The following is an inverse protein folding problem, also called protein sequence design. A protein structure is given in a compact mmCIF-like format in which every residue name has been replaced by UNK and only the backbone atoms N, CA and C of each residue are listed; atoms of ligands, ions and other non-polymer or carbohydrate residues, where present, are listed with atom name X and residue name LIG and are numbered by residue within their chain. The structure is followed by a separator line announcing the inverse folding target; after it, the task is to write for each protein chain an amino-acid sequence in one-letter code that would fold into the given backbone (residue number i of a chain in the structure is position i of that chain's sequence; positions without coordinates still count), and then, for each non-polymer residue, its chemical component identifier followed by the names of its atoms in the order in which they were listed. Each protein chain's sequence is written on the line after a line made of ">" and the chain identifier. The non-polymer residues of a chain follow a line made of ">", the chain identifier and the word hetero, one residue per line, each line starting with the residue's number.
data_IF_470099346125
#
_entry.id   IF_470099346125
#
_cell.length_a   1.000
_cell.length_b   1.000
_cell.length_c   1.000
_cell.angle_alpha   90.00
_cell.angle_beta   90.00
_cell.angle_gamma   90.00
#
_symmetry.space_group_name_H-M   'P 1'
#
loop_
_entity.id
_entity.type
_entity.pdbx_description
1 polymer ?
#
# COMPACT_ATOMS: atom_id res chain seq x y z
N UNK A 1 56.83 4.27 26.16
CA UNK A 1 55.56 3.73 26.19
C UNK A 1 53.88 4.12 25.29
N UNK A 2 54.24 4.78 24.48
CA UNK A 2 53.45 5.52 23.97
C UNK A 2 53.08 5.15 22.82
N UNK A 3 54.06 4.75 21.86
CA UNK A 3 54.03 4.12 20.40
C UNK A 3 52.91 2.79 20.38
N UNK A 4 53.23 1.73 21.21
CA UNK A 4 52.57 0.88 22.05
C UNK A 4 51.25 0.91 21.54
N UNK A 5 50.90 2.14 22.24
CA UNK A 5 49.48 2.06 22.75
C UNK A 5 48.51 2.89 20.84
N UNK A 6 49.15 3.30 20.85
CA UNK A 6 48.90 4.05 19.46
C UNK A 6 48.64 2.80 18.00
N UNK A 7 49.55 1.61 18.24
CA UNK A 7 49.35 0.48 17.41
C UNK A 7 48.23 -0.09 18.11
N UNK A 8 48.50 -0.47 19.15
CA UNK A 8 46.80 -1.29 19.83
C UNK A 8 45.65 -0.62 19.61
N UNK A 9 45.35 0.76 19.21
CA UNK A 9 44.71 1.60 19.10
C UNK A 9 44.36 1.42 17.55
N UNK A 10 45.25 1.51 16.68
CA UNK A 10 45.07 1.48 15.48
C UNK A 10 44.37 -0.17 15.00
N UNK A 11 44.69 -0.94 15.76
CA UNK A 11 44.30 -2.45 15.45
C UNK A 11 43.51 -2.99 15.90
N UNK A 12 42.68 -2.07 17.00
CA UNK A 12 41.49 -2.55 17.40
C UNK A 12 40.88 -1.93 16.97
N UNK A 13 41.12 -0.58 15.96
CA UNK A 13 40.01 0.30 15.13
C UNK A 13 39.73 -0.46 13.83
N UNK A 14 40.80 -1.14 13.51
CA UNK A 14 40.71 -2.07 12.36
C UNK A 14 39.58 -2.89 12.60
N UNK A 15 39.99 -3.91 13.46
CA UNK A 15 39.13 -5.20 13.75
C UNK A 15 37.49 -4.51 14.02
N UNK A 16 37.31 -3.40 13.88
CA UNK A 16 35.81 -3.16 14.58
C UNK A 16 35.08 -2.65 13.73
N UNK A 17 36.00 -2.40 12.90
CA UNK A 17 35.09 -1.38 11.18
C UNK A 17 35.50 -2.98 10.47
N UNK A 18 36.13 -4.02 10.51
CA UNK A 18 36.11 -5.42 10.00
C UNK A 18 34.81 -6.10 10.38
N UNK A 19 34.48 -6.18 11.64
CA UNK A 19 33.41 -6.44 12.53
C UNK A 19 32.40 -6.17 12.19
N UNK A 20 32.21 -4.94 12.22
CA UNK A 20 30.94 -4.02 11.39
C UNK A 20 30.63 -4.25 10.75
N UNK A 21 31.67 -4.48 9.72
CA UNK A 21 31.32 -4.43 7.81
C UNK A 21 30.87 -5.97 7.64
N UNK A 22 31.49 -6.34 8.32
CA UNK A 22 31.20 -8.51 8.54
C UNK A 22 28.99 -8.59 9.00
N UNK A 23 29.18 -7.99 10.25
CA UNK A 23 27.67 -7.99 10.47
C UNK A 23 26.83 -7.01 9.50
N UNK A 24 26.88 -6.33 9.07
CA UNK A 24 26.41 -5.45 7.66
C UNK A 24 26.05 -6.41 6.77
N UNK A 25 27.07 -6.65 5.94
CA UNK A 25 26.75 -7.69 4.91
C UNK A 25 25.88 -9.02 5.61
N UNK A 26 25.70 -9.40 6.08
CA UNK A 26 24.89 -10.97 7.47
C UNK A 26 23.57 -10.21 7.43
N UNK A 27 23.58 -8.65 7.16
CA UNK A 27 22.15 -7.80 7.23
C UNK A 27 21.18 -7.99 5.78
N UNK A 28 22.15 -8.03 5.11
CA UNK A 28 21.88 -7.95 3.58
C UNK A 28 20.91 -9.03 3.00
N UNK A 29 20.35 -8.80 2.55
CA UNK A 29 19.28 -10.45 1.94
C UNK A 29 20.30 -10.84 1.00
N UNK A 30 20.65 -12.44 1.36
CA UNK A 30 21.79 -13.14 0.40
C UNK A 30 21.30 -12.96 -1.07
N UNK A 31 22.30 -12.88 -2.23
CA UNK A 31 21.77 -13.03 -3.72
C UNK A 31 21.14 -14.71 -3.89
N UNK A 32 20.24 -15.17 -4.20
CA UNK A 32 19.66 -16.35 -4.81
C UNK A 32 20.77 -16.31 -6.08
N UNK A 33 21.41 -17.87 -5.88
CA UNK A 33 22.44 -17.87 -6.79
C UNK A 33 22.10 -19.18 -7.20
N UNK A 34 22.54 -19.45 -8.21
CA UNK A 34 22.09 -20.30 -9.39
C UNK A 34 22.09 -21.63 -8.97
N UNK A 35 22.88 -22.06 -8.29
CA UNK A 35 23.59 -23.34 -7.77
C UNK A 35 24.30 -23.55 -6.32
N UNK A 36 24.34 -22.53 -5.85
CA UNK A 36 25.22 -22.82 -4.65
C UNK A 36 25.12 -21.65 -3.90
N UNK A 37 24.32 -21.00 -2.90
CA UNK A 37 23.36 -20.03 -2.56
C UNK A 37 25.11 -19.57 -1.57
N UNK A 38 25.66 -20.15 -1.13
CA UNK A 38 26.74 -19.61 -0.03
C UNK A 38 27.92 -19.22 -0.85
N UNK A 39 28.11 -19.17 -2.22
CA UNK A 39 29.08 -18.50 -3.32
C UNK A 39 30.25 -18.91 -3.18
N UNK A 40 30.71 -20.71 -2.59
CA UNK A 40 31.23 -21.13 -2.27
C UNK A 40 31.71 -21.91 -3.83
N UNK A 41 32.62 -22.44 -4.82
CA UNK A 41 32.76 -23.70 -5.61
C UNK A 41 32.49 -25.04 -4.31
N UNK A 42 31.63 -26.06 -4.61
CA UNK A 42 31.66 -27.15 -4.69
C UNK A 42 31.82 -28.23 -5.92
N UNK A 43 32.44 -29.08 -5.01
CA UNK A 43 32.46 -30.19 -6.27
C UNK A 43 31.31 -30.88 -5.53
N UNK A 44 30.77 -31.10 -6.74
CA UNK A 44 29.26 -31.81 -6.94
C UNK A 44 29.49 -33.01 -8.05
N UNK A 45 28.76 -34.62 -8.10
CA UNK A 45 29.13 -35.39 -8.52
C UNK A 45 28.12 -34.85 -9.92
N UNK A 46 27.82 -35.53 -11.23
CA UNK A 46 27.08 -34.96 -12.21
C UNK A 46 25.78 -34.96 -12.17
N UNK A 47 24.90 -36.53 -11.47
CA UNK A 47 23.41 -36.10 -10.69
C UNK A 47 22.96 -35.08 -9.84
N UNK A 48 23.80 -35.15 -8.80
CA UNK A 48 23.47 -34.13 -8.16
C UNK A 48 23.73 -32.43 -8.39
N UNK A 49 24.29 -32.15 -9.76
CA UNK A 49 24.40 -31.46 -10.53
C UNK A 49 23.39 -30.74 -11.43
N UNK A 50 22.73 -31.74 -11.82
CA UNK A 50 21.51 -31.77 -12.61
C UNK A 50 20.26 -31.66 -11.81
N UNK A 51 20.08 -32.06 -10.53
CA UNK A 51 18.76 -31.88 -10.09
C UNK A 51 18.81 -30.97 -9.78
N UNK A 52 19.51 -30.39 -8.91
CA UNK A 52 19.81 -28.74 -8.34
C UNK A 52 19.71 -27.71 -9.83
N UNK A 53 19.84 -28.03 -10.58
CA UNK A 53 19.43 -27.05 -11.98
C UNK A 53 18.45 -27.03 -12.41
N UNK A 54 17.60 -28.67 -12.32
CA UNK A 54 16.32 -28.62 -12.60
C UNK A 54 15.48 -27.76 -11.68
N UNK A 55 15.78 -28.13 -10.28
CA UNK A 55 15.15 -27.51 -8.97
C UNK A 55 15.30 -25.53 -9.01
N UNK A 56 16.15 -25.58 -9.55
CA UNK A 56 16.73 -23.89 -9.69
C UNK A 56 15.56 -23.70 -10.81
N UNK A 57 15.22 -24.37 -11.83
CA UNK A 57 14.68 -23.88 -13.15
C UNK A 57 13.23 -23.92 -13.26
N UNK A 58 12.75 -24.77 -12.24
CA UNK A 58 11.68 -25.26 -12.18
C UNK A 58 11.01 -23.86 -10.77
N UNK A 59 12.18 -23.42 -10.10
CA UNK A 59 11.78 -22.08 -9.26
C UNK A 59 11.54 -21.12 -9.72
N UNK A 60 12.13 -20.83 -10.71
CA UNK A 60 12.26 -19.21 -11.58
C UNK A 60 10.89 -19.47 -12.51
N UNK A 61 10.58 -20.86 -13.04
CA UNK A 61 9.35 -20.71 -13.53
C UNK A 61 8.31 -20.51 -12.94
N UNK A 62 8.02 -21.34 -11.73
CA UNK A 62 6.75 -20.63 -10.62
C UNK A 62 7.04 -19.15 -10.44
N UNK A 63 7.99 -18.46 -10.24
CA UNK A 63 8.07 -17.37 -9.48
C UNK A 63 7.80 -16.48 -10.69
N UNK A 64 8.49 -16.84 -12.19
CA UNK A 64 7.38 -15.68 -13.22
C UNK A 64 6.62 -15.98 -13.29
N UNK A 65 5.93 -17.06 -13.21
CA UNK A 65 4.44 -17.34 -13.04
C UNK A 65 3.82 -16.19 -12.07
N UNK A 66 4.46 -16.90 -11.20
CA UNK A 66 3.58 -15.51 -9.57
C UNK A 66 4.02 -14.52 -9.97
N UNK A 67 5.03 -14.13 -10.21
CA UNK A 67 5.25 -12.60 -10.79
C UNK A 67 4.31 -12.12 -11.88
N UNK A 68 3.85 -12.33 -13.02
CA UNK A 68 3.01 -12.59 -13.94
C UNK A 68 1.21 -12.20 -13.39
N UNK A 69 1.01 -13.42 -12.65
CA UNK A 69 -0.48 -13.11 -11.84
C UNK A 69 -0.71 -12.15 -11.13
N UNK A 70 0.24 -11.62 -10.20
CA UNK A 70 1.00 -10.60 -9.11
C UNK A 70 0.60 -8.83 -10.28
N UNK A 71 1.30 -9.31 -11.46
CA UNK A 71 1.29 -7.88 -12.19
C UNK A 71 -0.29 -7.64 -12.90
N UNK A 72 -1.05 -8.70 -13.05
CA UNK A 72 -2.67 -9.20 -13.88
C UNK A 72 -3.26 -8.39 -12.52
N UNK A 73 -3.03 -9.10 -11.08
CA UNK A 73 -3.85 -8.43 -10.08
C UNK A 73 -3.67 -6.70 -10.09
N UNK A 74 -2.62 -6.62 -9.56
CA UNK A 74 -2.68 -5.13 -10.09
C UNK A 74 -2.90 -4.25 -11.51
N UNK A 75 -3.26 -4.63 -12.54
CA UNK A 75 -3.54 -4.35 -13.58
C UNK A 75 -5.26 -3.86 -13.36
N UNK A 76 -5.84 -5.05 -13.06
CA UNK A 76 -7.18 -5.29 -12.73
C UNK A 76 -7.76 -3.98 -11.63
N UNK A 77 -7.16 -4.45 -10.53
CA UNK A 77 -6.96 -3.27 -9.28
C UNK A 77 -6.98 -2.07 -9.85
N UNK A 78 -5.64 -1.56 -10.69
CA UNK A 78 -5.80 -0.01 -11.07
C UNK A 78 -7.03 0.60 -12.32
N UNK A 79 -7.36 -0.87 -13.12
CA UNK A 79 -8.88 -0.05 -13.30
C UNK A 79 -9.91 -0.42 -12.76
N UNK A 80 -9.73 -1.14 -11.44
CA UNK A 80 -11.31 -0.63 -10.62
C UNK A 80 -11.08 0.28 -9.99
N UNK A 81 -10.10 1.01 -9.88
CA UNK A 81 -9.59 2.17 -8.64
C UNK A 81 -10.36 3.28 -9.95
N UNK A 82 -9.85 3.33 -10.84
CA UNK A 82 -10.01 4.40 -11.79
C UNK A 82 -11.75 4.43 -12.30
N UNK A 83 -12.16 3.63 -12.29
CA UNK A 83 -13.67 3.50 -12.62
C UNK A 83 -14.52 4.27 -11.00
N UNK A 84 -14.16 3.51 -9.64
CA UNK A 84 -14.35 4.04 -9.03
C UNK A 84 -13.86 5.17 -8.70
N UNK A 85 -12.74 6.36 -8.84
CA UNK A 85 -12.66 7.42 -8.82
C UNK A 85 -13.65 8.13 -9.71
N UNK A 86 -13.96 7.61 -11.25
CA UNK A 86 -15.07 8.64 -11.82
C UNK A 86 -16.29 8.36 -11.66
N UNK A 87 -16.66 7.94 -11.09
CA UNK A 87 -18.16 7.40 -10.11
C UNK A 87 -18.18 8.21 -8.96
N UNK A 88 -17.10 8.56 -8.32
CA UNK A 88 -16.67 9.40 -7.12
C UNK A 88 -16.89 10.84 -7.28
N UNK A 89 -16.21 11.15 -8.24
CA UNK A 89 -15.87 12.68 -9.04
C UNK A 89 -17.55 13.23 -8.97
N UNK A 90 -18.46 11.88 -9.93
CA UNK A 90 -19.98 12.37 -10.45
C UNK A 90 -20.49 12.49 -8.69
N UNK A 91 -20.04 11.96 -8.20
CA UNK A 91 -21.42 11.76 -6.75
C UNK A 91 -20.61 12.92 -6.06
N UNK A 92 -19.70 13.48 -5.84
CA UNK A 92 -19.48 14.75 -5.14
C UNK A 92 -19.93 15.62 -6.14
N UNK A 93 -19.35 16.02 -7.05
CA UNK A 93 -20.46 16.79 -7.75
C UNK A 93 -22.10 17.10 -7.68
N UNK A 94 -22.86 16.26 -7.43
CA UNK A 94 -24.09 15.97 -7.30
C UNK A 94 -24.55 16.27 -5.72
N UNK A 95 -23.57 15.68 -5.07
CA UNK A 95 -23.84 16.05 -4.25
C UNK A 95 -23.60 17.62 -3.29
N UNK A 96 -22.79 18.22 -3.95
CA UNK A 96 -22.15 19.64 -4.08
C UNK A 96 -23.39 20.07 -4.44
N UNK A 97 -24.04 20.20 -5.83
CA UNK A 97 -25.32 20.94 -5.96
C UNK A 97 -26.42 20.97 -5.45
N UNK A 98 -26.42 19.73 -4.38
CA UNK A 98 -27.36 19.61 -2.99
C UNK A 98 -26.88 20.60 -1.96
N UNK A 99 -25.88 20.25 -1.99
CA UNK A 99 -25.30 21.17 -0.74
C UNK A 99 -25.82 22.46 -1.00
N UNK A 100 -25.42 23.26 -2.18
CA UNK A 100 -25.34 24.44 -2.73
C UNK A 100 -27.14 25.16 -2.34
N UNK A 101 -27.62 24.17 -3.10
CA UNK A 101 -29.25 24.21 -2.69
C UNK A 101 -29.86 24.31 -1.59
N UNK A 102 -29.14 23.33 -0.32
CA UNK A 102 -29.33 23.36 1.22
C UNK A 102 -28.88 24.98 1.61
N UNK A 103 -27.85 25.10 1.32
CA UNK A 103 -27.32 26.73 1.42
C UNK A 103 -27.81 27.62 1.36
N UNK A 104 -28.47 27.66 -0.32
CA UNK A 104 -29.65 28.97 -0.69
C UNK A 104 -30.96 28.83 0.81
N UNK A 105 -31.60 27.58 0.62
CA UNK A 105 -32.45 27.61 1.92
C UNK A 105 -32.32 27.94 2.79
N UNK A 106 -31.03 27.99 3.25
CA UNK A 106 -30.88 28.00 4.99
C UNK A 106 -30.67 30.00 4.43
N UNK A 107 -30.04 30.00 3.52
CA UNK A 107 -29.86 31.66 3.79
C UNK A 107 -31.04 32.56 3.28
N UNK A 108 -32.15 32.09 2.30
CA UNK A 108 -33.28 32.28 2.40
C UNK A 108 -34.39 32.31 3.97
N UNK A 109 -34.46 31.12 4.83
CA UNK A 109 -34.64 31.04 6.49
C UNK A 109 -34.02 32.23 7.23
N UNK A 110 -33.32 32.10 7.03
CA UNK A 110 -32.21 32.92 8.16
C UNK A 110 -32.50 34.36 7.61
N UNK A 111 -32.57 35.21 6.52
CA UNK A 111 -33.20 36.47 6.07
C UNK A 111 -34.67 36.77 6.72
N UNK A 112 -35.51 35.66 6.18
CA UNK A 112 -36.81 35.99 6.72
C UNK A 112 -36.84 36.07 8.59
N UNK A 113 -36.00 34.84 8.79
CA UNK A 113 -36.02 34.63 10.33
C UNK A 113 -35.75 35.83 10.77
N UNK A 114 -34.84 36.71 10.64
CA UNK A 114 -34.50 38.08 10.54
C UNK A 114 -35.22 39.42 10.66
N UNK A 115 -35.85 39.34 9.47
CA UNK A 115 -36.84 40.03 9.19
C UNK A 115 -37.90 40.08 10.47
N UNK A 116 -38.54 38.60 10.39
CA UNK A 116 -39.73 38.36 11.39
C UNK A 116 -39.30 38.54 12.60
N UNK A 117 -38.16 38.14 13.57
CA UNK A 117 -37.30 38.63 14.80
C UNK A 117 -37.76 40.41 14.55
N UNK A 118 -37.46 41.11 13.94
CA UNK A 118 -37.43 42.61 13.63
C UNK A 118 -38.34 42.83 13.83
N UNK A 119 -39.85 42.71 12.89
CA UNK A 119 -41.16 42.86 13.10
C UNK A 119 -41.68 42.08 14.03
N UNK A 120 -41.32 41.32 15.25
CA UNK A 120 -41.77 40.40 16.25
C UNK A 120 -42.62 39.68 15.97
N UNK A 121 -43.03 39.10 14.77
CA UNK A 121 -43.58 37.83 14.20
C UNK A 121 -43.13 36.67 14.06
N UNK A 122 -43.71 35.97 14.43
CA UNK A 122 -43.18 34.25 14.42
C UNK A 122 -43.28 33.76 13.07
N UNK A 123 -42.08 33.11 12.83
CA UNK A 123 -41.72 32.31 11.55
C UNK A 123 -42.50 31.25 11.13
N UNK A 124 -43.02 30.92 9.94
CA UNK A 124 -44.71 29.71 9.88
C UNK A 124 -43.67 28.45 9.24
N UNK A 125 -42.41 28.86 9.29
CA UNK A 125 -41.97 27.24 8.31
C UNK A 125 -40.45 27.10 8.59
N UNK A 126 -40.00 25.64 9.31
CA UNK A 126 -39.02 25.39 9.84
C UNK A 126 -37.64 25.13 9.19
N UNK A 127 -36.77 25.48 10.34
CA UNK A 127 -35.21 25.80 9.35
C UNK A 127 -35.29 24.08 8.31
N UNK A 128 -34.40 24.63 7.10
CA UNK A 128 -34.30 23.18 6.33
C UNK A 128 -32.90 22.44 7.02
N UNK A 129 -33.41 21.17 6.90
CA UNK A 129 -31.91 20.31 7.51
C UNK A 129 -31.80 19.41 5.94
N UNK A 130 -30.37 19.34 6.48
CA UNK A 130 -29.61 18.82 5.45
C UNK A 130 -29.60 17.38 5.02
N UNK A 131 -30.39 16.76 6.22
CA UNK A 131 -30.99 15.49 5.77
C UNK A 131 -32.06 15.04 4.49
N UNK A 132 -32.93 16.47 4.21
CA UNK A 132 -33.80 16.31 3.68
C UNK A 132 -33.49 16.65 2.17
N UNK A 133 -32.19 16.62 2.29
CA UNK A 133 -31.25 16.69 0.44
C UNK A 133 -30.68 15.80 0.17
N UNK A 134 -31.28 14.18 0.83
CA UNK A 134 -30.73 12.82 0.29
C UNK A 134 -28.89 13.08 -0.72
N UNK A 135 -28.54 13.58 0.40
CA UNK A 135 -27.05 13.43 -0.02
C UNK A 135 -26.41 11.28 -0.52
N UNK A 136 -25.98 11.82 -1.72
CA UNK A 136 -25.35 10.16 -2.04
C UNK A 136 -24.31 9.60 -1.23
N UNK A 137 -24.30 8.86 -0.77
CA UNK A 137 -23.59 7.30 0.00
C UNK A 137 -22.43 7.04 -0.76
N UNK A 138 -21.16 6.97 -0.09
CA UNK A 138 -19.70 6.59 -0.26
C UNK A 138 -19.94 5.00 -1.09
N UNK A 139 -19.56 4.81 -2.00
CA UNK A 139 -19.41 3.07 -2.93
C UNK A 139 -17.94 2.72 -2.00
N UNK A 140 -17.97 1.97 -1.61
CA UNK A 140 -16.72 1.13 -1.54
C UNK A 140 -15.84 1.08 -2.21
N UNK A 141 -14.72 1.83 -2.01
CA UNK A 141 -13.65 1.58 -2.10
C UNK A 141 -12.80 0.01 -2.77
N UNK A 142 -12.28 -0.33 -4.26
CA UNK A 142 -11.56 -1.31 -4.28
C UNK A 142 -10.51 -1.74 -3.60
N UNK A 143 -10.29 -2.64 -3.00
CA UNK A 143 -8.85 -2.95 -2.28
C UNK A 143 -7.82 -4.28 -3.49
N UNK A 144 -6.61 -4.29 -2.84
CA UNK A 144 -6.00 -5.06 -3.73
C UNK A 144 -6.11 -5.99 -3.23
N UNK A 145 -6.06 -6.87 -1.83
CA UNK A 145 -6.87 -8.28 -1.53
C UNK A 145 -7.84 -8.90 -2.01
N UNK A 146 -8.96 -8.16 -2.77
CA UNK A 146 -9.77 -8.63 -3.45
C UNK A 146 -9.60 -9.01 -4.69
N UNK A 147 -8.27 -8.59 -5.63
CA UNK A 147 -8.00 -9.16 -6.81
C UNK A 147 -7.14 -9.96 -6.89
N UNK A 148 -6.32 -10.15 -5.60
CA UNK A 148 -5.17 -11.62 -5.29
C UNK A 148 -5.90 -12.69 -5.21
N UNK A 149 -5.53 -13.47 -6.21
CA UNK A 149 -5.46 -15.51 -6.12
C UNK A 149 -5.21 -15.61 -4.65
N UNK A 150 -6.30 -16.06 -3.86
CA UNK A 150 -5.50 -16.70 -2.36
C UNK A 150 -4.43 -18.07 -2.89
N UNK A 151 -3.34 -17.71 -2.73
CA UNK A 151 -2.30 -18.67 -2.29
C UNK A 151 -2.97 -20.19 -1.56
N UNK A 152 -2.95 -21.10 -2.60
CA UNK A 152 -3.44 -22.32 -1.73
C UNK A 152 -2.17 -22.81 -0.74
N UNK A 153 -1.39 -22.34 -0.04
CA UNK A 153 -0.40 -22.77 0.92
C UNK A 153 -0.67 -22.72 2.18
N UNK A 154 -2.28 -22.14 2.66
CA UNK A 154 -2.62 -22.19 4.16
C UNK A 154 -3.41 -23.31 4.10
N UNK A 155 -3.10 -24.70 3.81
CA UNK A 155 -3.99 -25.50 4.32
C UNK A 155 -2.65 -26.85 4.37
N UNK A 156 -2.14 -27.01 5.40
CA UNK A 156 -1.42 -28.02 5.58
C UNK A 156 -0.99 -28.08 6.93
N UNK A 157 -1.94 -28.49 7.75
CA UNK A 157 -2.17 -28.86 9.38
C UNK A 157 -1.50 -30.20 9.81
#
# INVERSE_FOLDING_TARGET
>A
MQATTVIQNSYVVQIHTCMQEHEERKKRPRKKSRLNGDGRPKLVTGDAFTDRVQIHEDEAVQEEAAKEARGEAVKKYKAAVEKWKKLEESRMAINEKKRTSYQHHVTQWEKEWSCAKAEGRKIGWKKPKLADFELEKQKKKPTLKSFQISDPSEDSG
#
